data_IF_274410397589
#
_entry.id   IF_274410397589
#
_cell.length_a   1.000
_cell.length_b   1.000
_cell.length_c   1.000
_cell.angle_alpha   90.00
_cell.angle_beta   90.00
_cell.angle_gamma   90.00
#
_symmetry.space_group_name_H-M   'P 1'
#
loop_
_entity.id
_entity.type
_entity.pdbx_description
1 polymer ?
#
# COMPACT_ATOMS: atom_id res chain seq x y z
N UNK A 1 -19.72 -22.84 -15.52
CA UNK A 1 -19.22 -24.42 -15.24
C UNK A 1 -17.80 -24.78 -14.60
N UNK A 2 -17.56 -25.23 -13.70
CA UNK A 2 -16.06 -25.41 -13.09
C UNK A 2 -15.43 -26.27 -14.54
N UNK A 3 -14.34 -26.08 -14.44
CA UNK A 3 -13.46 -27.21 -15.44
C UNK A 3 -12.47 -27.78 -14.99
N UNK A 4 -12.15 -28.90 -15.31
CA UNK A 4 -10.80 -29.61 -14.80
C UNK A 4 -9.76 -28.80 -14.32
N UNK A 5 -9.05 -27.88 -14.92
CA UNK A 5 -8.37 -27.20 -14.18
C UNK A 5 -9.05 -25.83 -13.61
N UNK A 6 -10.24 -26.14 -13.07
CA UNK A 6 -10.56 -24.93 -11.74
C UNK A 6 -9.77 -24.76 -10.87
N UNK A 7 -9.08 -26.09 -10.27
CA UNK A 7 -8.26 -25.66 -9.04
C UNK A 7 -7.31 -25.10 -9.27
N UNK A 8 -6.85 -25.31 -10.37
CA UNK A 8 -5.42 -25.27 -10.98
C UNK A 8 -5.46 -23.43 -10.80
N UNK A 9 -6.09 -22.81 -11.61
CA UNK A 9 -6.39 -21.86 -11.92
C UNK A 9 -6.22 -21.19 -10.17
N UNK A 10 -7.34 -21.71 -8.92
CA UNK A 10 -7.22 -20.75 -8.19
C UNK A 10 -5.69 -20.99 -7.76
N UNK A 11 -5.03 -22.21 -7.60
CA UNK A 11 -3.77 -22.26 -6.89
C UNK A 11 -2.97 -21.50 -7.84
N UNK A 12 -3.09 -21.31 -9.12
CA UNK A 12 -2.17 -20.14 -9.73
C UNK A 12 -2.49 -18.81 -9.68
N UNK A 13 -3.59 -18.62 -9.22
CA UNK A 13 -4.32 -17.22 -8.91
C UNK A 13 -3.52 -16.84 -7.16
N UNK A 14 -3.39 -17.80 -6.30
CA UNK A 14 -2.79 -18.15 -4.86
C UNK A 14 -1.47 -17.33 -5.12
N UNK A 15 -1.23 -18.15 -6.06
CA UNK A 15 0.81 -17.95 -5.41
C UNK A 15 0.83 -16.68 -6.11
N UNK A 16 0.00 -16.43 -7.69
CA UNK A 16 0.49 -15.22 -8.00
C UNK A 16 0.03 -13.64 -7.16
N UNK A 17 -0.83 -14.04 -6.26
CA UNK A 17 -0.84 -12.75 -5.02
C UNK A 17 0.20 -13.11 -3.79
N UNK A 18 0.02 -14.46 -3.88
CA UNK A 18 1.49 -14.38 -2.55
C UNK A 18 3.14 -14.49 -2.91
N UNK A 19 3.36 -14.15 -4.07
CA UNK A 19 4.53 -13.88 -4.90
C UNK A 19 4.20 -12.03 -4.71
N UNK A 20 3.39 -11.51 -5.57
CA UNK A 20 3.22 -10.07 -5.02
C UNK A 20 3.55 -9.51 -3.60
N UNK A 21 2.34 -10.49 -2.39
CA UNK A 21 3.11 -9.90 -1.02
C UNK A 21 4.26 -10.12 -0.69
N UNK A 22 5.09 -11.40 -1.16
CA UNK A 22 6.65 -11.90 -0.72
C UNK A 22 7.26 -10.24 -1.48
N UNK A 23 7.24 -10.20 -2.36
CA UNK A 23 8.01 -9.16 -3.05
C UNK A 23 7.47 -7.93 -2.81
N UNK A 24 6.75 -7.60 -2.04
CA UNK A 24 5.85 -6.60 -1.13
C UNK A 24 7.31 -6.49 0.06
N UNK A 25 6.97 -7.88 0.71
CA UNK A 25 7.87 -7.53 2.42
C UNK A 25 9.22 -7.15 1.81
N UNK A 26 9.78 -8.02 0.89
CA UNK A 26 10.88 -7.92 0.53
C UNK A 26 11.56 -6.30 0.55
N UNK A 27 10.51 -6.04 -0.45
CA UNK A 27 11.08 -4.42 -0.10
C UNK A 27 10.98 -3.65 0.49
N UNK A 28 10.06 -3.73 1.62
CA UNK A 28 10.21 -3.59 3.13
C UNK A 28 11.36 -3.93 3.86
N UNK A 29 12.03 -4.99 3.62
CA UNK A 29 12.88 -5.33 4.54
C UNK A 29 14.29 -4.85 3.79
N UNK A 30 14.34 -4.76 2.37
CA UNK A 30 15.65 -4.09 1.49
C UNK A 30 15.80 -2.04 1.92
N UNK A 31 14.44 -2.14 2.46
CA UNK A 31 14.79 -0.33 2.54
C UNK A 31 14.02 -0.07 4.03
N UNK A 32 14.68 -0.90 4.88
CA UNK A 32 14.58 -0.66 6.23
C UNK A 32 15.20 0.45 6.88
N UNK A 33 16.20 0.25 6.50
CA UNK A 33 17.13 1.58 6.72
C UNK A 33 16.64 2.60 5.96
N UNK A 34 16.35 2.67 4.29
CA UNK A 34 16.52 4.15 4.15
C UNK A 34 15.44 5.51 4.11
N UNK A 35 16.35 6.30 4.29
CA UNK A 35 15.56 7.60 4.85
C UNK A 35 14.43 7.91 3.35
N UNK A 36 13.05 8.09 4.67
CA UNK A 36 12.05 8.96 3.37
C UNK A 36 11.31 7.82 2.79
N UNK A 37 11.61 6.21 3.17
CA UNK A 37 11.09 5.41 2.59
C UNK A 37 9.76 5.25 3.83
N UNK A 38 8.43 4.46 3.32
CA UNK A 38 6.99 4.24 3.73
C UNK A 38 6.76 2.93 3.46
N UNK A 39 6.31 1.60 4.62
CA UNK A 39 5.96 0.68 4.42
C UNK A 39 4.83 0.71 3.74
N UNK A 40 5.23 -0.32 3.14
CA UNK A 40 3.83 -0.97 1.72
C UNK A 40 3.32 -1.85 1.97
N UNK A 41 2.02 -2.18 2.12
CA UNK A 41 1.14 -3.35 2.15
C UNK A 41 0.58 -3.94 1.40
N UNK A 42 0.32 -4.98 1.05
CA UNK A 42 -0.61 -5.40 -0.58
C UNK A 42 -1.62 -5.89 0.56
N UNK A 43 -3.20 -5.36 0.45
CA UNK A 43 -4.49 -5.83 0.47
C UNK A 43 -4.70 -7.32 -0.56
N UNK A 44 -5.04 -7.83 0.44
CA UNK A 44 -5.61 -9.48 -0.04
C UNK A 44 -7.06 -9.32 -0.39
N UNK A 45 -8.01 -9.88 -1.23
CA UNK A 45 -9.33 -10.38 -1.41
C UNK A 45 -9.59 -11.28 -1.97
N UNK A 46 -10.60 -11.97 -1.67
CA UNK A 46 -11.03 -13.20 -2.38
C UNK A 46 -12.27 -12.66 -3.32
N UNK A 47 -11.55 -13.62 -4.63
CA UNK A 47 -12.38 -12.98 -5.68
C UNK A 47 -13.88 -13.74 -5.59
N UNK A 48 -14.92 -13.28 -6.05
CA UNK A 48 -16.32 -13.19 -6.49
C UNK A 48 -16.69 -14.65 -6.43
N UNK A 49 -17.52 -15.49 -5.88
CA UNK A 49 -17.67 -16.86 -5.94
C UNK A 49 -18.71 -17.27 -7.21
N UNK A 50 -18.40 -18.41 -7.35
CA UNK A 50 -19.16 -18.59 -8.44
C UNK A 50 -20.16 -19.58 -8.24
N UNK A 51 -21.57 -19.39 -8.92
CA UNK A 51 -22.44 -19.95 -8.49
C UNK A 51 -22.73 -21.34 -9.44
N UNK A 52 -22.19 -22.92 -8.90
CA UNK A 52 -22.26 -24.07 -9.63
C UNK A 52 -23.46 -24.25 -10.17
N UNK A 53 -24.30 -24.31 -8.77
CA UNK A 53 -25.51 -25.29 -9.04
C UNK A 53 -26.25 -24.75 -7.61
N UNK A 54 -27.26 -24.83 -7.76
CA UNK A 54 -28.52 -24.33 -6.45
C UNK A 54 -28.42 -25.72 -5.21
N UNK A 55 -27.51 -27.14 -5.50
CA UNK A 55 -27.66 -27.91 -4.40
C UNK A 55 -26.15 -27.64 -3.76
N UNK A 56 -25.15 -27.09 -4.88
CA UNK A 56 -23.65 -27.11 -3.77
C UNK A 56 -23.40 -25.88 -3.26
N UNK A 57 -23.83 -24.64 -3.74
CA UNK A 57 -24.14 -23.33 -3.87
C UNK A 57 -23.24 -22.56 -4.27
N UNK A 58 -22.55 -21.58 -4.13
CA UNK A 58 -21.40 -20.93 -4.82
C UNK A 58 -19.73 -21.45 -4.33
N UNK A 59 -18.80 -21.23 -5.29
CA UNK A 59 -17.60 -21.94 -4.82
C UNK A 59 -16.74 -21.12 -4.88
N UNK A 60 -15.97 -21.05 -3.98
CA UNK A 60 -14.64 -19.89 -4.33
C UNK A 60 -14.23 -19.74 -5.69
N UNK A 61 -13.67 -18.77 -6.03
CA UNK A 61 -12.45 -18.57 -7.07
C UNK A 61 -11.32 -18.19 -7.03
N UNK A 62 -10.75 -17.89 -5.38
CA UNK A 62 -9.15 -17.89 -5.43
C UNK A 62 -9.32 -16.16 -4.47
N UNK A 63 -7.84 -15.90 -5.08
CA UNK A 63 -7.60 -14.73 -4.07
C UNK A 63 -7.18 -13.25 -5.10
N UNK A 64 -7.11 -12.51 -4.89
CA UNK A 64 -6.64 -11.47 -5.85
C UNK A 64 -5.98 -10.46 -5.13
N UNK A 65 -4.65 -9.58 -5.25
CA UNK A 65 -3.92 -8.54 -4.57
C UNK A 65 -5.28 -7.35 -5.19
N UNK A 66 -5.71 -6.70 -4.40
CA UNK A 66 -6.55 -5.22 -4.61
C UNK A 66 -5.85 -4.13 -4.65
N UNK A 67 -4.46 -3.94 -3.94
CA UNK A 67 -3.96 -2.63 -3.93
C UNK A 67 -2.60 -2.99 -2.85
N UNK A 68 -1.74 -2.05 -3.81
CA UNK A 68 -0.93 -2.07 -2.60
C UNK A 68 -0.65 -0.43 -1.81
N UNK A 69 -0.47 -0.37 -1.09
CA UNK A 69 -0.69 0.84 -0.32
C UNK A 69 -0.13 1.09 0.60
N UNK A 70 0.67 2.40 0.61
CA UNK A 70 2.13 2.94 1.78
C UNK A 70 0.72 2.95 2.74
N UNK A 71 1.72 2.18 4.19
CA UNK A 71 1.15 2.59 5.34
C UNK A 71 1.75 4.32 6.11
N UNK A 72 1.25 5.09 5.74
CA UNK A 72 1.35 6.47 6.58
C UNK A 72 0.58 7.31 7.30
N UNK A 73 1.26 7.96 8.22
CA UNK A 73 0.31 8.38 9.65
C UNK A 73 0.05 9.98 9.21
N UNK A 74 -1.03 10.14 8.76
CA UNK A 74 -1.65 11.48 8.27
C UNK A 74 -1.83 12.40 9.54
N UNK A 75 -1.40 12.47 10.47
CA UNK A 75 -1.37 12.65 11.49
C UNK A 75 0.13 13.52 11.34
N UNK A 76 1.41 13.01 11.19
CA UNK A 76 2.19 13.46 11.58
C UNK A 76 3.14 13.77 10.33
N UNK A 77 2.00 13.39 8.88
CA UNK A 77 2.68 13.81 7.39
C UNK A 77 1.77 15.85 7.77
N UNK A 78 1.12 15.50 8.39
CA UNK A 78 0.31 17.05 8.45
C UNK A 78 1.16 18.25 9.27
N UNK A 79 1.75 17.24 10.68
CA UNK A 79 2.46 18.44 11.21
C UNK A 79 3.51 18.37 10.64
N UNK A 80 4.36 17.43 10.09
CA UNK A 80 5.79 17.65 9.56
C UNK A 80 5.20 19.17 8.13
N UNK A 81 4.39 18.93 7.90
CA UNK A 81 4.01 20.10 6.43
C UNK A 81 3.70 21.21 7.16
N UNK A 82 2.87 21.58 8.16
CA UNK A 82 2.83 22.52 8.73
C UNK A 82 4.22 23.25 9.56
N UNK A 83 4.69 22.53 9.89
CA UNK A 83 6.17 22.70 10.37
C UNK A 83 7.11 23.39 9.81
N UNK A 84 6.99 22.74 8.22
CA UNK A 84 8.25 23.09 7.35
C UNK A 84 7.71 24.21 6.43
N UNK A 85 6.09 24.65 6.53
CA UNK A 85 5.40 25.89 5.83
C UNK A 85 5.95 26.97 6.87
N UNK A 86 6.22 26.71 8.62
CA UNK A 86 6.01 27.56 9.46
C UNK A 86 7.70 28.38 9.31
N UNK A 87 8.44 27.40 9.04
CA UNK A 87 9.65 27.43 9.11
C UNK A 87 10.23 28.30 7.48
N UNK A 88 9.57 27.66 6.54
CA UNK A 88 9.53 28.44 5.39
C UNK A 88 9.24 29.74 5.61
N UNK A 89 8.08 30.30 6.22
CA UNK A 89 7.93 31.51 6.83
C UNK A 89 8.40 32.66 7.41
N UNK A 90 9.30 31.60 8.66
CA UNK A 90 10.25 32.45 9.61
C UNK A 90 11.45 32.27 9.19
N UNK A 91 12.16 31.82 8.06
CA UNK A 91 13.45 32.48 7.34
C UNK A 91 13.44 33.19 6.75
N UNK A 92 12.71 33.77 5.64
CA UNK A 92 12.53 35.41 4.79
C UNK A 92 12.43 36.08 6.12
N UNK A 93 11.85 36.13 7.02
CA UNK A 93 11.61 37.06 7.92
C UNK A 93 12.52 37.37 9.01
N UNK A 94 13.66 36.44 8.92
CA UNK A 94 14.81 36.18 10.23
C UNK A 94 15.95 37.03 8.89
N UNK A 95 15.99 37.13 7.46
CA UNK A 95 16.61 37.28 6.91
C UNK A 95 16.26 39.18 6.65
N UNK A 96 15.14 39.26 6.67
CA UNK A 96 14.78 40.62 6.52
C UNK A 96 15.52 41.94 7.04
N UNK A 97 14.36 41.16 8.70
CA UNK A 97 15.21 42.14 9.74
C UNK A 97 16.48 42.15 9.83
N UNK A 98 17.53 41.06 9.42
CA UNK A 98 18.96 40.94 9.74
C UNK A 98 19.62 42.22 8.50
N UNK A 99 18.90 42.37 7.24
CA UNK A 99 18.85 43.47 6.07
C UNK A 99 18.86 44.28 6.60
N UNK A 100 17.65 44.99 6.83
CA UNK A 100 16.93 46.02 7.04
C UNK A 100 17.82 46.65 8.21
N UNK A 101 18.40 48.12 8.07
CA UNK A 101 18.96 48.81 9.28
C UNK A 101 18.01 48.95 9.59
N UNK A 102 18.01 49.21 11.08
CA UNK A 102 17.13 50.26 11.86
C UNK A 102 17.50 51.55 12.34
#
# INVERSE_FOLDING_TARGET
MASTFFGLHIGSSALSSFQVATNTTANNIANVKTTGYTRQEATLQAKDAINVTARYGSVGTGVTVTSIKQQRDLYYDNKYWENNSCYGRYEPVSYTHLTLPT
#
